data_IF_127396189830
#
_entry.id   IF_127396189830
#
_cell.length_a   1.000
_cell.length_b   1.000
_cell.length_c   1.000
_cell.angle_alpha   90.00
_cell.angle_beta   90.00
_cell.angle_gamma   90.00
#
_symmetry.space_group_name_H-M   'P 1'
#
loop_
_entity.id
_entity.type
_entity.pdbx_description
1 polymer ?
#
# COMPACT_ATOMS: atom_id res chain seq x y z
N UNK A 1 0.13 -19.53 63.59
CA UNK A 1 -0.92 -20.43 62.82
C UNK A 1 -0.11 -21.46 62.02
N UNK A 2 -0.34 -23.31 62.67
CA UNK A 2 -0.11 -24.13 61.62
C UNK A 2 -0.26 -23.87 60.28
N UNK A 3 0.37 -24.42 59.32
CA UNK A 3 0.31 -24.08 57.65
C UNK A 3 -0.75 -25.68 57.91
N UNK A 4 -2.10 -25.12 56.88
CA UNK A 4 -2.90 -25.90 56.94
C UNK A 4 -2.54 -27.00 55.93
N UNK A 5 -3.17 -28.20 55.74
CA UNK A 5 -2.81 -29.12 54.78
C UNK A 5 -2.79 -29.07 53.32
N UNK A 6 -3.54 -28.35 52.86
CA UNK A 6 -3.89 -27.79 51.36
C UNK A 6 -2.97 -27.09 50.90
N UNK A 7 -2.13 -25.98 51.90
CA UNK A 7 -1.15 -25.15 52.06
C UNK A 7 -0.23 -26.18 51.61
N UNK A 8 0.42 -26.64 52.29
CA UNK A 8 1.77 -27.86 52.18
C UNK A 8 1.39 -28.62 50.93
N UNK A 9 0.40 -28.59 50.30
CA UNK A 9 0.24 -29.60 49.34
C UNK A 9 -0.03 -28.52 48.10
N UNK A 10 -0.29 -27.42 48.06
CA UNK A 10 -0.17 -26.22 47.01
C UNK A 10 1.21 -25.47 46.51
N UNK A 11 1.92 -25.33 47.82
CA UNK A 11 3.66 -25.30 48.11
C UNK A 11 3.98 -26.52 47.36
N UNK A 12 4.29 -27.43 47.54
CA UNK A 12 4.44 -28.48 47.17
C UNK A 12 4.45 -28.75 45.47
N UNK A 13 3.36 -28.68 45.18
CA UNK A 13 3.05 -28.67 43.57
C UNK A 13 3.58 -27.60 42.78
N UNK A 14 3.77 -26.56 43.44
CA UNK A 14 4.26 -25.22 42.70
C UNK A 14 5.69 -25.42 42.61
N UNK A 15 6.34 -26.41 43.67
CA UNK A 15 7.37 -26.45 43.66
C UNK A 15 7.82 -27.71 42.68
N UNK A 16 7.21 -28.56 42.51
CA UNK A 16 7.09 -29.67 41.40
C UNK A 16 7.11 -29.41 40.06
N UNK A 17 6.19 -28.31 40.23
CA UNK A 17 5.69 -28.09 38.68
C UNK A 17 6.47 -26.90 38.26
N UNK A 18 7.22 -25.71 38.91
CA UNK A 18 8.03 -24.59 38.48
C UNK A 18 9.18 -24.61 38.99
N UNK A 19 9.81 -25.54 40.26
CA UNK A 19 10.91 -25.47 40.30
C UNK A 19 11.58 -24.64 41.90
N UNK A 20 12.51 -24.55 41.95
CA UNK A 20 12.91 -23.76 43.43
C UNK A 20 13.07 -21.98 42.85
N UNK A 21 12.21 -21.57 44.30
CA UNK A 21 12.64 -19.79 44.32
C UNK A 21 10.86 -19.41 43.93
N UNK A 22 9.73 -20.06 43.45
CA UNK A 22 9.05 -19.56 43.83
C UNK A 22 7.79 -20.23 45.45
N UNK A 23 7.16 -19.29 45.79
CA UNK A 23 6.98 -19.07 47.59
C UNK A 23 5.39 -18.40 47.35
N UNK A 24 4.30 -18.99 47.84
CA UNK A 24 3.26 -18.19 48.16
C UNK A 24 2.88 -17.92 49.85
N UNK A 25 2.41 -16.78 50.05
CA UNK A 25 1.64 -16.52 51.55
C UNK A 25 0.46 -15.92 51.53
N UNK A 26 -0.38 -16.16 52.63
CA UNK A 26 -1.06 -15.13 52.36
C UNK A 26 -0.91 -13.80 53.00
N UNK A 27 -1.58 -13.09 52.52
CA UNK A 27 -1.44 -11.45 52.81
C UNK A 27 -3.02 -10.61 52.66
N UNK A 28 -3.23 -10.42 53.76
CA UNK A 28 -4.22 -9.62 53.79
C UNK A 28 -5.56 -9.94 52.85
N UNK A 29 -5.88 -11.63 53.38
CA UNK A 29 -6.86 -12.27 52.76
C UNK A 29 -6.51 -12.52 51.08
N UNK A 30 -5.61 -12.11 50.73
CA UNK A 30 -5.01 -12.62 49.22
C UNK A 30 -3.95 -13.19 49.02
N UNK A 31 -3.43 -13.64 48.08
CA UNK A 31 -2.35 -14.90 47.51
C UNK A 31 -1.88 -13.59 47.13
N UNK A 32 -0.03 -13.53 47.94
CA UNK A 32 1.18 -12.92 47.63
C UNK A 32 2.20 -14.28 47.09
N UNK A 33 2.85 -14.02 45.65
CA UNK A 33 3.57 -15.08 45.03
C UNK A 33 4.76 -14.26 45.35
N UNK A 34 5.92 -14.52 45.94
CA UNK A 34 7.12 -13.83 45.60
C UNK A 34 8.03 -15.02 44.99
N UNK A 35 9.01 -14.56 43.82
CA UNK A 35 9.85 -15.06 43.19
C UNK A 35 11.14 -14.71 44.18
N UNK A 36 12.31 -16.00 44.40
CA UNK A 36 13.46 -15.82 44.45
C UNK A 36 14.36 -15.93 43.15
N UNK A 37 15.65 -15.39 42.86
CA UNK A 37 16.34 -15.05 42.06
C UNK A 37 17.60 -15.66 42.43
N UNK A 38 18.32 -16.31 41.36
CA UNK A 38 19.44 -16.61 41.51
C UNK A 38 20.58 -15.83 42.26
N UNK A 39 20.76 -14.60 41.72
CA UNK A 39 20.96 -13.56 42.62
C UNK A 39 20.91 -13.12 44.25
N UNK A 40 19.90 -14.16 44.76
CA UNK A 40 19.47 -13.77 46.20
C UNK A 40 18.17 -13.12 46.42
N UNK A 41 18.19 -12.12 45.38
CA UNK A 41 17.14 -10.72 45.40
C UNK A 41 15.84 -11.72 45.00
N UNK A 42 14.34 -11.13 45.95
CA UNK A 42 13.61 -11.33 46.41
C UNK A 42 12.54 -10.42 45.69
N UNK A 43 11.73 -10.53 44.35
CA UNK A 43 10.39 -10.06 44.04
C UNK A 43 9.10 -10.81 44.70
N UNK A 44 8.33 -10.03 45.15
CA UNK A 44 6.71 -10.39 45.54
C UNK A 44 5.65 -9.17 45.14
N UNK A 45 4.55 -9.80 44.44
CA UNK A 45 3.00 -9.13 44.72
C UNK A 45 2.33 -9.92 44.95
N UNK A 46 0.99 -9.02 44.81
CA UNK A 46 0.00 -9.85 45.58
C UNK A 46 -0.76 -10.11 43.85
N UNK A 47 -1.61 -11.38 44.07
CA UNK A 47 -2.33 -11.50 43.30
C UNK A 47 -3.82 -11.34 43.74
N UNK A 48 -4.84 -10.54 42.61
CA UNK A 48 -6.14 -10.52 42.80
C UNK A 48 -7.16 -11.95 43.28
N UNK A 49 -6.31 -12.59 44.11
CA UNK A 49 -6.92 -14.29 44.25
C UNK A 49 -7.14 -14.39 45.77
N UNK A 50 -8.32 -14.78 46.05
CA UNK A 50 -8.46 -15.35 47.86
C UNK A 50 -7.37 -16.09 48.25
N UNK A 51 -6.90 -15.83 49.57
CA UNK A 51 -6.21 -17.50 49.95
C UNK A 51 -7.32 -18.10 50.54
N UNK A 52 -7.61 -19.16 49.73
CA UNK A 52 -8.54 -20.05 50.48
C UNK A 52 -8.14 -21.25 50.12
N UNK A 53 -8.68 -22.57 50.13
CA UNK A 53 -8.65 -23.82 49.52
C UNK A 53 -9.20 -24.17 48.39
N UNK A 54 -10.55 -23.66 48.41
CA UNK A 54 -11.11 -23.91 47.07
C UNK A 54 -9.87 -23.08 45.78
N UNK A 55 -9.79 -22.35 46.30
CA UNK A 55 -9.37 -21.76 45.20
C UNK A 55 -7.63 -21.97 44.54
N UNK A 56 -7.26 -23.14 45.16
CA UNK A 56 -5.95 -24.00 45.06
C UNK A 56 -5.67 -24.29 43.38
N UNK A 57 -6.14 -24.47 42.77
CA UNK A 57 -5.70 -24.30 41.41
C UNK A 57 -5.92 -23.63 40.57
N UNK A 58 -6.88 -22.38 41.20
CA UNK A 58 -6.90 -21.18 40.63
C UNK A 58 -5.45 -20.12 40.49
N UNK A 59 -5.03 -20.27 41.97
CA UNK A 59 -3.79 -19.85 42.16
C UNK A 59 -2.18 -20.81 41.75
N UNK A 60 -2.72 -21.62 41.19
CA UNK A 60 -1.51 -22.67 40.69
C UNK A 60 -1.61 -22.46 38.99
N UNK A 61 -2.45 -22.07 38.52
CA UNK A 61 -2.56 -21.89 37.23
C UNK A 61 -2.26 -20.12 36.73
N UNK A 62 -2.73 -19.61 38.04
CA UNK A 62 -1.62 -18.02 38.14
C UNK A 62 -0.69 -17.51 37.74
N UNK A 63 0.24 -18.65 38.77
CA UNK A 63 1.67 -18.58 38.74
C UNK A 63 2.46 -19.69 37.81
N UNK A 64 1.56 -20.38 36.90
CA UNK A 64 1.49 -21.12 35.70
C UNK A 64 1.90 -19.98 34.51
N UNK A 65 0.93 -19.16 34.16
CA UNK A 65 0.80 -18.15 33.47
C UNK A 65 1.60 -16.76 33.45
N UNK A 66 2.00 -16.67 34.94
CA UNK A 66 2.77 -15.22 35.64
C UNK A 66 3.98 -15.94 35.07
N UNK A 67 4.58 -16.96 35.48
CA UNK A 67 5.91 -17.92 34.98
C UNK A 67 5.62 -17.70 33.45
N UNK A 68 4.93 -17.76 32.89
CA UNK A 68 5.38 -18.00 31.38
C UNK A 68 5.24 -16.61 30.38
N UNK A 69 4.51 -15.59 31.19
CA UNK A 69 4.82 -14.04 30.77
C UNK A 69 6.25 -13.49 31.04
N UNK A 70 6.86 -13.88 32.03
CA UNK A 70 8.12 -13.58 32.52
C UNK A 70 9.16 -14.49 31.68
N UNK A 71 9.12 -15.53 31.26
CA UNK A 71 10.00 -16.20 30.73
C UNK A 71 9.84 -15.26 29.24
N UNK A 72 8.65 -15.77 28.76
CA UNK A 72 8.20 -15.84 27.10
C UNK A 72 8.58 -13.67 26.82
N UNK A 73 8.51 -13.07 27.45
CA UNK A 73 8.36 -11.70 27.13
C UNK A 73 9.47 -11.19 27.34
N UNK A 74 10.45 -11.75 28.68
CA UNK A 74 11.29 -11.58 29.44
C UNK A 74 11.29 -10.22 30.94
N UNK A 75 9.86 -10.48 31.10
CA UNK A 75 9.54 -9.53 32.29
C UNK A 75 9.59 -9.45 33.56
N UNK A 76 9.17 -8.05 34.49
CA UNK A 76 9.57 -8.46 35.59
C UNK A 76 8.41 -9.03 36.22
N UNK A 77 8.32 -9.70 37.32
CA UNK A 77 7.37 -10.15 38.28
C UNK A 77 6.17 -9.01 38.26
N UNK A 78 6.42 -8.08 38.38
CA UNK A 78 5.25 -6.90 38.99
C UNK A 78 4.56 -6.92 37.48
N UNK A 79 5.30 -6.35 36.31
CA UNK A 79 4.22 -6.90 34.91
C UNK A 79 4.43 -7.76 34.14
N UNK A 80 4.40 -8.64 34.64
CA UNK A 80 3.86 -9.82 34.75
C UNK A 80 2.20 -10.24 35.54
N UNK A 81 2.48 -9.99 36.33
CA UNK A 81 1.05 -10.33 36.83
C UNK A 81 0.17 -8.98 36.75
N UNK A 82 0.55 -8.18 36.64
CA UNK A 82 0.20 -7.11 35.65
C UNK A 82 -0.86 -7.09 34.50
N UNK A 83 -0.12 -7.81 33.84
CA UNK A 83 -0.50 -8.11 32.66
C UNK A 83 -2.00 -9.69 32.91
N UNK A 84 -1.80 -10.49 33.48
CA UNK A 84 -2.29 -11.98 34.03
C UNK A 84 -3.64 -10.70 34.66
N UNK A 85 -3.25 -9.83 35.65
CA UNK A 85 -4.73 -9.21 36.27
C UNK A 85 -5.36 -8.44 35.30
N UNK A 86 -4.69 -7.81 34.38
CA UNK A 86 -5.66 -7.25 33.24
C UNK A 86 -6.24 -7.87 31.87
N UNK A 87 -5.81 -9.65 31.88
CA UNK A 87 -6.24 -10.16 31.07
C UNK A 87 -7.43 -10.97 31.51
N UNK A 88 -7.57 -11.30 33.11
CA UNK A 88 -8.83 -11.31 33.79
C UNK A 88 -9.35 -10.35 33.90
N UNK A 89 -9.12 -9.26 34.05
CA UNK A 89 -10.31 -8.19 34.61
C UNK A 89 -10.98 -7.58 32.81
N UNK A 90 -10.36 -7.87 31.97
CA UNK A 90 -10.94 -7.89 30.63
C UNK A 90 -11.95 -8.95 30.60
N UNK A 91 -13.36 -8.55 30.81
CA UNK A 91 -14.33 -10.19 30.51
C UNK A 91 -14.40 -10.51 29.76
N UNK A 92 -13.36 -12.15 29.96
CA UNK A 92 -13.64 -13.03 28.58
C UNK A 92 -15.10 -13.49 28.05
N UNK A 93 -16.20 -12.33 27.79
CA UNK A 93 -17.00 -12.67 26.78
C UNK A 93 -16.04 -12.96 25.56
N UNK A 94 -15.77 -13.61 24.81
CA UNK A 94 -15.59 -14.15 23.71
C UNK A 94 -16.78 -14.24 23.17
N UNK A 95 -17.47 -13.64 23.06
CA UNK A 95 -18.85 -13.60 22.11
C UNK A 95 -18.24 -12.92 20.70
N UNK A 96 -17.16 -12.72 20.30
CA UNK A 96 -16.79 -11.75 18.93
C UNK A 96 -16.95 -13.33 17.84
N UNK A 97 -16.57 -12.29 16.27
CA UNK A 97 -17.23 -13.30 15.67
C UNK A 97 -16.17 -14.44 14.86
N UNK A 98 -14.67 -14.18 16.05
CA UNK A 98 -13.68 -15.41 15.75
C UNK A 98 -13.82 -16.36 16.50
N UNK A 99 -14.88 -16.61 17.54
CA UNK A 99 -15.75 -18.09 17.89
C UNK A 99 -16.09 -18.93 16.68
N UNK A 100 -17.32 -18.03 15.82
CA UNK A 100 -17.43 -18.89 14.20
C UNK A 100 -16.58 -19.03 13.45
N UNK A 101 -15.08 -18.84 13.70
CA UNK A 101 -14.00 -19.33 12.28
C UNK A 101 -13.96 -18.05 11.70
N UNK A 102 -12.76 -18.74 11.52
CA UNK A 102 -11.68 -17.59 10.04
C UNK A 102 -12.89 -17.15 9.38
N UNK A 103 -13.38 -17.79 8.66
CA UNK A 103 -14.16 -17.64 7.47
C UNK A 103 -15.03 -16.60 7.77
N UNK A 104 -15.97 -16.44 9.26
CA UNK A 104 -16.89 -15.57 9.59
C UNK A 104 -16.05 -14.00 9.52
N UNK A 105 -14.92 -14.25 10.19
CA UNK A 105 -14.36 -13.01 10.77
C UNK A 105 -13.84 -12.67 9.34
N UNK A 106 -13.28 -12.58 7.90
CA UNK A 106 -12.97 -12.42 6.91
C UNK A 106 -14.16 -12.08 5.92
N UNK A 107 -15.48 -12.56 6.29
CA UNK A 107 -16.83 -12.28 5.41
C UNK A 107 -17.22 -10.37 6.53
N UNK A 108 -17.16 -10.71 7.97
CA UNK A 108 -17.45 -9.71 8.97
C UNK A 108 -15.95 -7.96 8.15
N UNK A 109 -14.83 -8.56 8.06
CA UNK A 109 -13.95 -7.23 7.81
C UNK A 109 -14.24 -7.00 6.13
N UNK A 110 -14.53 -7.67 5.38
CA UNK A 110 -15.47 -7.18 4.13
C UNK A 110 -16.40 -6.62 3.72
N UNK A 111 -17.96 -6.99 5.13
CA UNK A 111 -18.52 -6.14 4.80
C UNK A 111 -18.45 -4.65 5.42
N UNK A 112 -16.99 -4.51 6.57
CA UNK A 112 -16.57 -2.88 6.73
C UNK A 112 -16.18 -2.42 5.41
N UNK A 113 -15.54 -2.94 4.52
CA UNK A 113 -15.04 -2.77 3.26
C UNK A 113 -16.00 -2.34 2.08
N UNK A 114 -17.05 -2.27 2.12
CA UNK A 114 -17.81 -2.20 1.08
C UNK A 114 -17.73 -0.94 0.68
N UNK A 115 -17.39 0.20 0.57
CA UNK A 115 -17.42 1.35 0.44
C UNK A 115 -15.68 1.60 -0.43
N UNK A 116 -15.13 0.31 -0.86
CA UNK A 116 -14.03 0.27 -1.67
C UNK A 116 -14.56 0.22 -3.00
N UNK A 117 -13.43 0.74 -4.02
CA UNK A 117 -13.85 0.27 -5.28
C UNK A 117 -14.03 -1.26 -5.74
N UNK A 118 -14.53 -1.97 -6.59
CA UNK A 118 -14.74 -3.04 -6.88
C UNK A 118 -13.57 -4.01 -6.82
N UNK A 119 -12.77 -3.28 -7.88
CA UNK A 119 -11.44 -3.75 -8.33
C UNK A 119 -10.53 -4.13 -6.15
N UNK A 120 -10.19 -2.92 -5.86
CA UNK A 120 -9.52 -3.15 -4.70
C UNK A 120 -10.23 -4.11 -3.63
N UNK A 121 -11.85 -4.48 -3.75
CA UNK A 121 -12.28 -5.25 -2.83
C UNK A 121 -12.22 -6.47 -3.19
N UNK A 122 -11.98 -6.66 -5.00
CA UNK A 122 -11.89 -8.06 -5.30
C UNK A 122 -10.50 -8.53 -4.97
N UNK A 123 -9.58 -7.77 -5.22
CA UNK A 123 -8.48 -8.09 -4.99
C UNK A 123 -7.64 -8.27 -3.25
N UNK A 124 -8.56 -7.14 -2.67
CA UNK A 124 -8.48 -7.92 -1.20
C UNK A 124 -9.16 -9.35 -0.55
N UNK A 125 -10.16 -9.42 -1.22
CA UNK A 125 -11.00 -10.90 -1.23
C UNK A 125 -10.04 -11.96 -1.44
N UNK A 126 -9.34 -11.96 -2.76
CA UNK A 126 -8.44 -12.96 -3.08
C UNK A 126 -7.20 -12.84 -2.29
N UNK A 127 -6.75 -12.15 -1.69
CA UNK A 127 -5.53 -12.08 -0.82
C UNK A 127 -6.36 -12.73 1.01
N UNK A 128 -7.34 -12.66 1.06
CA UNK A 128 -7.74 -12.84 2.34
C UNK A 128 -8.49 -14.56 2.31
N UNK A 129 -8.65 -14.78 1.06
CA UNK A 129 -9.11 -16.23 0.90
C UNK A 129 -7.95 -17.04 0.28
N UNK A 130 -6.70 -16.40 -0.50
CA UNK A 130 -5.47 -17.52 0.37
C UNK A 130 -4.76 -17.30 1.65
N UNK A 131 -5.28 -16.92 2.33
CA UNK A 131 -5.27 -16.98 3.81
C UNK A 131 -5.88 -18.11 5.06
N UNK A 132 -7.61 -17.98 4.11
CA UNK A 132 -8.25 -19.09 4.42
C UNK A 132 -7.48 -20.38 4.26
N UNK A 133 -6.98 -20.31 2.94
CA UNK A 133 -5.93 -22.14 2.77
C UNK A 133 -5.17 -22.31 3.34
N UNK A 134 -4.05 -21.09 3.92
CA UNK A 134 -3.14 -21.53 4.83
C UNK A 134 -3.23 -21.76 5.75
N UNK A 135 -4.50 -21.25 6.94
CA UNK A 135 -5.31 -21.87 7.98
C UNK A 135 -5.71 -23.13 7.75
N UNK A 136 -6.06 -23.64 7.00
CA UNK A 136 -6.78 -24.84 6.35
C UNK A 136 -5.70 -26.14 6.53
N UNK A 137 -4.24 -25.66 5.76
CA UNK A 137 -3.11 -26.49 5.93
C UNK A 137 -2.45 -27.09 7.32
N UNK A 138 -2.43 -28.73 6.82
CA UNK A 138 -1.65 -29.35 7.58
C UNK A 138 -0.42 -29.24 7.79
N UNK A 139 0.75 -28.76 8.92
CA UNK A 139 0.15 -28.68 10.38
C UNK A 139 -0.25 -27.09 10.30
N UNK A 140 -1.73 -27.35 10.61
CA UNK A 140 -2.28 -25.72 11.31
C UNK A 140 -1.35 -24.87 11.91
N UNK A 141 -1.42 -23.75 11.30
CA UNK A 141 -0.04 -22.58 11.94
C UNK A 141 -1.18 -21.78 13.29
N UNK A 142 -0.14 -21.76 14.10
CA UNK A 142 -0.56 -21.59 15.55
C UNK A 142 -0.18 -20.01 15.82
N UNK A 143 0.51 -19.42 15.37
CA UNK A 143 0.74 -18.10 15.40
C UNK A 143 0.39 -17.22 13.79
N UNK A 144 0.69 -15.95 14.46
CA UNK A 144 0.75 -14.91 13.02
C UNK A 144 2.67 -15.14 12.03
N UNK A 145 2.96 -15.50 12.90
CA UNK A 145 4.58 -15.33 12.01
C UNK A 145 4.44 -17.10 11.23
N UNK A 146 4.06 -17.92 11.54
CA UNK A 146 4.17 -19.05 11.04
C UNK A 146 2.90 -18.96 9.70
N UNK A 147 1.82 -18.44 10.23
CA UNK A 147 0.87 -17.98 8.94
C UNK A 147 1.13 -17.20 8.16
N UNK A 148 2.68 -16.19 8.49
CA UNK A 148 2.90 -14.96 7.18
C UNK A 148 4.29 -15.97 6.49
N UNK A 149 4.59 -16.29 7.54
CA UNK A 149 5.90 -17.26 6.64
C UNK A 149 5.23 -18.49 5.53
N UNK A 150 4.48 -19.09 5.74
CA UNK A 150 3.43 -20.31 4.78
C UNK A 150 2.54 -19.17 3.80
N UNK A 151 2.17 -18.00 3.82
CA UNK A 151 1.60 -17.40 2.83
C UNK A 151 2.24 -16.21 2.48
N UNK A 152 3.77 -16.38 2.29
CA UNK A 152 5.07 -16.23 1.15
C UNK A 152 5.27 -17.59 0.93
N UNK A 153 5.99 -18.82 1.20
CA UNK A 153 6.09 -20.00 0.59
C UNK A 153 5.17 -20.35 -0.17
N UNK A 154 3.84 -20.48 -0.18
CA UNK A 154 2.67 -20.55 -1.42
C UNK A 154 2.49 -19.90 -2.41
N UNK A 155 2.58 -18.44 -2.25
CA UNK A 155 2.03 -17.50 -3.18
C UNK A 155 3.05 -16.47 -3.43
N UNK A 156 4.29 -16.17 -3.04
CA UNK A 156 5.17 -15.48 -3.61
C UNK A 156 6.13 -16.10 -4.45
N UNK A 157 6.13 -17.30 -4.87
CA UNK A 157 7.07 -17.91 -5.64
C UNK A 157 7.41 -17.62 -6.94
N UNK A 158 5.77 -16.64 -7.85
CA UNK A 158 6.07 -15.50 -9.15
C UNK A 158 5.98 -14.31 -9.15
N UNK A 159 6.41 -13.68 -7.39
CA UNK A 159 6.37 -12.97 -7.28
C UNK A 159 7.46 -11.65 -7.10
N UNK A 160 8.27 -10.87 -7.66
CA UNK A 160 9.35 -10.27 -7.19
C UNK A 160 9.48 -10.03 -5.91
N UNK A 161 10.97 -10.20 -5.45
CA UNK A 161 11.32 -10.04 -3.92
C UNK A 161 11.28 -8.27 -4.25
N UNK A 162 10.52 -7.74 -2.93
CA UNK A 162 10.57 -6.20 -2.79
C UNK A 162 10.16 -5.64 -4.03
N UNK A 163 9.11 -6.35 -4.29
CA UNK A 163 8.36 -5.82 -5.47
C UNK A 163 6.59 -5.37 -4.28
N UNK A 164 6.03 -5.24 -5.29
CA UNK A 164 4.53 -4.01 -4.82
C UNK A 164 3.56 -5.38 -4.71
N UNK A 165 3.67 -6.25 -5.70
CA UNK A 165 2.69 -7.68 -5.20
C UNK A 165 2.88 -8.15 -3.83
N UNK A 166 4.56 -8.62 -3.77
CA UNK A 166 4.68 -8.78 -2.13
C UNK A 166 4.11 -8.01 -0.94
N UNK A 167 4.38 -6.70 -0.71
CA UNK A 167 3.84 -5.45 -0.57
C UNK A 167 2.45 -5.58 -0.12
N UNK A 168 1.87 -5.84 -1.00
CA UNK A 168 0.35 -5.40 -0.84
C UNK A 168 -0.21 -6.77 -0.18
N UNK A 169 0.14 -7.77 -0.26
CA UNK A 169 -0.13 -9.15 0.56
C UNK A 169 0.16 -8.97 1.22
N UNK A 170 1.23 -9.19 2.29
CA UNK A 170 1.91 -8.88 3.60
C UNK A 170 0.81 -7.80 4.45
N UNK A 171 0.72 -6.29 3.58
CA UNK A 171 0.20 -5.47 4.40
C UNK A 171 -1.58 -5.47 4.69
N UNK A 172 -2.19 -6.20 3.79
CA UNK A 172 -3.43 -6.80 3.69
C UNK A 172 -3.66 -7.61 4.74
N UNK A 173 -2.94 -8.55 4.50
CA UNK A 173 -2.97 -9.90 5.65
C UNK A 173 -2.65 -9.37 7.34
N UNK A 174 -1.63 -8.13 7.43
CA UNK A 174 -1.64 -7.78 8.49
C UNK A 174 -2.47 -6.77 9.32
N UNK A 175 -3.08 -5.46 8.24
CA UNK A 175 -3.98 -5.33 8.65
C UNK A 175 -5.47 -5.74 9.11
N UNK A 176 -5.57 -7.07 8.41
CA UNK A 176 -6.60 -8.02 8.53
C UNK A 176 -6.29 -8.82 9.87
N UNK A 177 -5.15 -9.48 10.13
CA UNK A 177 -4.76 -9.87 11.33
C UNK A 177 -5.27 -9.11 12.59
N UNK A 178 -4.65 -7.83 12.68
CA UNK A 178 -4.97 -6.71 13.42
C UNK A 178 -6.09 -6.61 13.84
N UNK A 179 -7.42 -6.26 12.98
CA UNK A 179 -9.01 -6.08 13.28
C UNK A 179 -9.36 -7.40 14.04
N UNK A 180 -8.83 -8.61 13.42
CA UNK A 180 -9.07 -9.29 14.04
C UNK A 180 -9.05 -9.95 15.13
N UNK A 181 -7.92 -9.70 15.95
CA UNK A 181 -7.83 -9.36 17.52
C UNK A 181 -8.03 -8.32 17.88
N UNK A 182 -8.08 -7.09 17.53
CA UNK A 182 -8.97 -5.52 18.13
C UNK A 182 -10.05 -6.08 18.42
N UNK A 183 -10.96 -6.43 17.11
CA UNK A 183 -12.55 -6.05 17.08
C UNK A 183 -12.96 -8.15 16.52
N UNK A 184 -12.38 -8.48 16.99
CA UNK A 184 -13.48 -9.60 16.45
C UNK A 184 -12.89 -10.48 16.97
N UNK A 185 -12.32 -10.25 18.29
CA UNK A 185 -12.21 -10.80 19.57
C UNK A 185 -10.87 -12.57 19.15
N UNK A 186 -9.93 -12.78 18.19
CA UNK A 186 -9.25 -13.49 18.18
C UNK A 186 -7.40 -13.15 18.82
N UNK A 187 -7.44 -14.67 18.88
CA UNK A 187 -6.36 -14.66 20.38
C UNK A 187 -4.99 -13.85 19.93
N UNK A 188 -4.06 -12.89 20.89
CA UNK A 188 -3.22 -12.29 21.14
C UNK A 188 -2.19 -12.95 20.13
N UNK A 189 -2.00 -14.32 20.20
CA UNK A 189 -0.85 -14.98 19.38
C UNK A 189 -0.95 -14.64 17.56
N UNK A 190 -1.99 -14.41 17.27
CA UNK A 190 -2.32 -13.76 15.81
C UNK A 190 -2.02 -12.37 15.78
N UNK A 191 -1.75 -12.09 16.87
CA UNK A 191 -1.18 -10.05 16.61
C UNK A 191 0.36 -9.96 15.59
N UNK A 192 0.13 -9.52 14.18
CA UNK A 192 1.33 -9.50 13.49
C UNK A 192 2.57 -8.74 14.56
N UNK A 193 3.49 -9.49 14.51
CA UNK A 193 4.78 -9.74 14.82
C UNK A 193 5.64 -7.93 14.11
N UNK A 194 6.83 -7.81 14.41
CA UNK A 194 7.67 -6.34 14.43
C UNK A 194 7.99 -6.66 12.96
N UNK A 195 7.84 -4.90 12.87
CA UNK A 195 8.23 -4.36 11.33
C UNK A 195 9.40 -4.69 10.44
N UNK A 196 10.55 -5.35 10.84
CA UNK A 196 11.45 -5.77 10.84
C UNK A 196 11.26 -7.57 9.70
N UNK A 197 10.14 -8.58 10.53
CA UNK A 197 9.60 -9.51 10.02
C UNK A 197 8.93 -9.40 8.76
N UNK A 198 8.24 -8.35 9.02
CA UNK A 198 7.03 -7.87 7.53
C UNK A 198 7.96 -7.83 6.41
N UNK A 199 9.29 -7.20 6.44
CA UNK A 199 10.33 -6.31 6.07
C UNK A 199 10.76 -7.68 5.40
N UNK A 200 11.66 -8.55 5.71
CA UNK A 200 12.09 -9.88 5.26
C UNK A 200 11.10 -10.68 4.97
N UNK A 201 10.24 -10.61 4.79
CA UNK A 201 8.99 -11.75 3.59
C UNK A 201 8.32 -10.95 2.36
N UNK A 202 8.75 -9.59 2.24
CA UNK A 202 8.58 -8.46 1.36
C UNK A 202 9.87 -8.97 0.46
N UNK A 203 11.12 -8.90 1.17
CA UNK A 203 12.44 -9.06 0.45
C UNK A 203 12.74 -7.34 -0.27
N UNK A 204 14.19 -7.49 -0.33
CA UNK A 204 14.37 -6.16 -1.54
C UNK A 204 14.60 -6.52 -2.54
N UNK A 205 14.10 -5.29 -3.14
CA UNK A 205 14.28 -5.67 -4.88
C UNK A 205 15.92 -4.90 -5.20
N UNK A 206 15.85 -6.51 -6.12
CA UNK A 206 17.12 -6.14 -7.36
C UNK A 206 17.31 -4.79 -8.00
N UNK A 207 16.28 -4.20 -8.57
CA UNK A 207 16.18 -3.53 -9.17
C UNK A 207 16.02 -1.69 -8.22
N UNK A 208 16.88 -0.68 -8.44
CA UNK A 208 17.01 0.38 -7.60
C UNK A 208 15.48 0.85 -7.76
N UNK A 209 15.14 2.04 -7.04
CA UNK A 209 13.87 2.57 -7.15
C UNK A 209 14.56 3.91 -8.92
N UNK A 210 15.60 4.42 -9.08
CA UNK A 210 15.88 5.08 -10.43
C UNK A 210 15.86 4.44 -11.42
N UNK A 211 16.18 2.74 -11.33
CA UNK A 211 16.02 2.14 -12.59
C UNK A 211 14.56 1.46 -12.68
N UNK A 212 13.65 1.86 -11.88
CA UNK A 212 12.40 1.30 -11.81
C UNK A 212 11.59 2.32 -12.60
N UNK A 213 11.97 3.78 -12.63
CA UNK A 213 11.69 4.68 -13.12
C UNK A 213 10.91 4.89 -14.67
N UNK A 214 9.96 4.79 -14.91
CA UNK A 214 9.29 4.79 -16.79
C UNK A 214 9.77 5.89 -16.97
N UNK A 215 10.51 5.72 -18.10
CA UNK A 215 11.78 7.08 -19.28
C UNK A 215 10.12 7.92 -20.00
N UNK A 216 10.23 8.85 -19.91
CA UNK A 216 10.02 9.72 -20.52
C UNK A 216 10.32 9.88 -22.38
N UNK A 217 8.93 9.46 -23.10
CA UNK A 217 9.36 9.31 -24.81
C UNK A 217 10.10 10.78 -24.68
N UNK A 218 10.85 10.83 -25.78
CA UNK A 218 11.76 12.83 -26.10
C UNK A 218 10.65 13.12 -26.91
N UNK A 219 11.15 14.21 -27.63
CA UNK A 219 10.61 14.84 -28.35
C UNK A 219 10.48 14.29 -29.80
N UNK A 220 11.76 14.41 -30.46
CA UNK A 220 11.99 13.59 -31.85
C UNK A 220 11.52 12.13 -31.93
N UNK A 221 11.17 11.26 -31.20
CA UNK A 221 10.34 10.09 -30.68
C UNK A 221 9.18 10.05 -30.88
N UNK A 222 8.63 11.03 -29.85
CA UNK A 222 7.10 11.44 -30.07
C UNK A 222 6.60 12.18 -31.83
N UNK A 223 7.96 13.15 -31.98
CA UNK A 223 7.23 13.58 -33.35
C UNK A 223 7.26 12.77 -34.49
N UNK A 224 8.04 11.67 -34.51
CA UNK A 224 8.18 10.57 -35.43
C UNK A 224 6.94 9.69 -35.66
N UNK A 225 6.45 9.07 -33.70
CA UNK A 225 5.47 8.40 -33.69
C UNK A 225 4.19 9.33 -34.26
N UNK A 226 3.94 10.60 -34.28
CA UNK A 226 2.82 11.48 -34.39
C UNK A 226 2.78 11.19 -35.85
N UNK A 227 3.98 11.16 -37.00
CA UNK A 227 4.01 11.46 -38.33
C UNK A 227 3.79 10.05 -38.77
N UNK A 228 3.83 9.13 -38.20
CA UNK A 228 3.88 7.62 -38.63
C UNK A 228 2.02 7.31 -38.80
N UNK A 229 1.74 7.85 -37.09
CA UNK A 229 0.45 8.00 -37.96
C UNK A 229 -0.47 8.41 -38.73
N UNK A 230 -0.18 9.89 -38.69
CA UNK A 230 -0.53 10.81 -39.60
C UNK A 230 -0.43 10.10 -41.22
N UNK A 231 0.63 9.39 -41.59
CA UNK A 231 0.68 8.93 -42.68
C UNK A 231 0.51 7.71 -42.79
N UNK A 232 -0.05 6.68 -41.94
CA UNK A 232 -0.39 5.20 -42.12
C UNK A 232 -2.38 5.70 -41.86
N UNK A 233 -2.47 6.95 -42.04
CA UNK A 233 -3.88 7.13 -42.20
C UNK A 233 -4.55 7.02 -40.49
N UNK A 234 -4.58 6.70 -39.60
CA UNK A 234 -4.16 6.48 -37.90
C UNK A 234 -4.81 7.53 -36.99
N UNK A 235 -5.59 8.49 -37.69
CA UNK A 235 -6.17 9.98 -37.26
C UNK A 235 -6.73 9.82 -36.09
N UNK A 236 -7.50 9.17 -35.92
CA UNK A 236 -8.06 8.21 -34.32
C UNK A 236 -6.65 8.45 -33.38
N UNK A 237 -5.80 7.40 -33.64
CA UNK A 237 -4.91 6.96 -33.20
C UNK A 237 -4.00 8.27 -32.71
N UNK A 238 -3.97 9.03 -33.80
CA UNK A 238 -2.66 10.02 -33.50
C UNK A 238 -3.39 11.17 -32.76
N UNK A 239 -4.93 11.17 -32.42
CA UNK A 239 -5.67 12.42 -32.51
C UNK A 239 -5.57 12.04 -30.45
N UNK A 240 -5.70 10.79 -29.94
CA UNK A 240 -5.76 10.33 -28.55
C UNK A 240 -4.29 10.28 -28.02
N UNK A 241 -2.97 9.91 -28.69
CA UNK A 241 -1.39 9.76 -28.84
C UNK A 241 -1.30 11.36 -28.24
N UNK A 242 -1.63 12.59 -29.24
CA UNK A 242 -1.57 14.04 -29.14
C UNK A 242 -2.25 14.27 -27.85
N UNK A 243 -3.53 13.85 -27.53
CA UNK A 243 -3.93 14.55 -26.29
C UNK A 243 -3.64 14.07 -25.32
N UNK A 244 -2.81 12.30 -25.20
CA UNK A 244 -2.36 12.08 -24.01
C UNK A 244 -0.84 12.91 -24.12
N UNK A 245 -0.10 12.88 -25.07
CA UNK A 245 1.41 13.30 -24.96
C UNK A 245 1.48 14.87 -25.23
N UNK A 246 0.72 15.77 -25.71
CA UNK A 246 1.26 16.76 -25.57
C UNK A 246 -0.06 18.07 -24.16
N UNK A 247 -1.09 17.11 -23.86
CA UNK A 247 -1.66 17.81 -22.69
C UNK A 247 -1.23 17.14 -21.50
N UNK A 248 -0.45 15.74 -21.55
CA UNK A 248 0.25 15.05 -20.14
C UNK A 248 -1.13 14.61 -19.49
N UNK A 249 -2.26 13.79 -20.09
CA UNK A 249 -3.64 13.42 -20.12
C UNK A 249 -3.46 11.52 -19.76
N UNK A 250 -3.51 11.20 -18.33
CA UNK A 250 -3.81 9.74 -18.22
C UNK A 250 -4.53 9.26 -19.43
N UNK A 251 -4.34 7.95 -19.62
CA UNK A 251 -4.59 7.33 -20.75
C UNK A 251 -6.57 7.12 -20.58
N UNK A 252 -6.39 6.95 -19.16
CA UNK A 252 -8.14 6.90 -18.94
C UNK A 252 -8.76 8.33 -18.43
N UNK A 253 -8.09 9.41 -18.47
CA UNK A 253 -8.73 10.71 -18.57
C UNK A 253 -9.47 10.90 -19.89
N UNK A 254 -9.26 10.45 -21.34
CA UNK A 254 -10.06 10.14 -22.00
C UNK A 254 -11.08 10.17 -22.23
N UNK A 255 -11.67 10.06 -21.13
CA UNK A 255 -13.16 9.06 -20.56
C UNK A 255 -13.64 10.94 -20.05
N UNK A 256 -13.17 11.54 -19.73
CA UNK A 256 -13.55 12.82 -19.32
C UNK A 256 -13.11 14.20 -19.66
N UNK A 257 -12.92 14.18 -20.83
CA UNK A 257 -12.52 15.55 -21.45
C UNK A 257 -13.73 16.40 -21.47
N UNK A 258 -13.77 17.78 -21.74
CA UNK A 258 -14.58 18.70 -21.77
C UNK A 258 -13.88 19.90 -22.41
N UNK A 259 -14.50 20.26 -23.40
CA UNK A 259 -13.41 22.19 -23.99
C UNK A 259 -14.73 22.94 -23.27
N UNK A 260 -14.03 23.73 -23.34
CA UNK A 260 -14.74 25.08 -22.74
C UNK A 260 -14.13 25.96 -23.15
N UNK A 261 -14.71 27.03 -23.89
CA UNK A 261 -13.45 28.54 -24.53
C UNK A 261 -12.66 28.27 -25.01
N UNK A 262 -12.57 27.23 -25.97
CA UNK A 262 -11.47 26.52 -26.50
C UNK A 262 -10.23 26.08 -25.51
N UNK A 263 -10.41 25.81 -24.26
CA UNK A 263 -9.66 25.49 -23.42
C UNK A 263 -10.34 23.84 -23.03
N UNK A 264 -9.10 22.55 -22.99
CA UNK A 264 -9.10 21.55 -22.60
C UNK A 264 -9.01 21.38 -21.59
N UNK A 265 -10.22 20.23 -20.22
CA UNK A 265 -10.36 20.12 -19.36
C UNK A 265 -10.51 18.55 -19.38
N UNK A 266 -9.94 17.82 -18.08
CA UNK A 266 -10.06 16.45 -18.10
C UNK A 266 -10.23 16.58 -16.16
N UNK A 267 -11.14 15.58 -15.65
CA UNK A 267 -12.47 14.92 -15.10
C UNK A 267 -11.46 14.32 -14.44
N UNK A 268 -11.34 13.79 -12.39
CA UNK A 268 -11.05 12.99 -11.63
C UNK A 268 -10.84 11.00 -12.47
N UNK A 269 -10.18 10.53 -12.77
CA UNK A 269 -10.90 9.37 -13.12
C UNK A 269 -9.95 8.24 -11.78
N UNK A 270 -9.28 9.27 -10.72
CA UNK A 270 -8.59 8.11 -9.86
C UNK A 270 -9.01 9.23 -8.65
N UNK A 271 -10.23 8.36 -7.45
CA UNK A 271 -10.33 9.14 -6.19
C UNK A 271 -10.02 7.68 -5.21
N UNK A 272 -9.55 8.51 -3.80
CA UNK A 272 -9.14 7.58 -2.95
C UNK A 272 -10.35 7.28 -2.08
N UNK A 273 -10.63 6.19 -1.24
CA UNK A 273 -11.23 5.66 -0.57
C UNK A 273 -12.12 7.17 0.29
N UNK A 274 -10.93 8.03 0.69
CA UNK A 274 -11.04 8.68 1.74
C UNK A 274 -11.89 10.27 1.21
N UNK A 275 -11.95 10.23 -0.29
CA UNK A 275 -12.19 10.99 -1.13
C UNK A 275 -13.21 10.72 -1.80
N UNK A 276 -13.73 9.45 -1.61
CA UNK A 276 -15.02 8.79 -2.39
C UNK A 276 -16.29 9.42 -2.44
N UNK A 277 -16.09 9.88 -0.89
CA UNK A 277 -17.40 10.72 0.02
C UNK A 277 -17.60 11.65 -0.13
N UNK A 278 -16.20 12.93 -0.48
CA UNK A 278 -16.02 14.49 -0.77
C UNK A 278 -17.07 14.77 -1.93
N UNK A 279 -17.00 15.76 -2.43
CA UNK A 279 -17.53 16.38 -4.00
C UNK A 279 -16.47 16.19 -4.19
N UNK A 280 -16.57 15.67 -5.59
CA UNK A 280 -15.48 15.60 -6.86
C UNK A 280 -14.84 16.60 -6.75
N UNK A 281 -13.42 16.76 -7.39
CA UNK A 281 -12.99 17.42 -7.27
C UNK A 281 -13.41 18.13 -8.73
N UNK A 282 -13.30 19.70 -9.36
CA UNK A 282 -13.59 20.48 -11.00
C UNK A 282 -12.57 19.55 -11.17
N UNK A 283 -12.79 19.70 -12.68
CA UNK A 283 -11.87 19.32 -13.96
C UNK A 283 -10.96 20.41 -13.87
N UNK A 284 -9.78 19.72 -14.11
CA UNK A 284 -8.90 20.75 -14.17
C UNK A 284 -8.63 21.17 -15.41
N UNK A 285 -7.83 22.06 -15.60
CA UNK A 285 -7.50 22.72 -16.79
C UNK A 285 -6.01 21.46 -17.50
N UNK A 286 -6.29 21.45 -18.53
CA UNK A 286 -5.08 20.85 -19.48
C UNK A 286 -4.69 21.67 -20.62
N UNK A 287 -3.52 22.29 -20.56
CA UNK A 287 -2.56 23.45 -21.76
C UNK A 287 -1.83 22.50 -22.52
N UNK A 288 -1.53 22.64 -23.85
CA UNK A 288 -0.60 21.67 -24.58
C UNK A 288 0.83 22.37 -24.10
N UNK A 289 1.86 21.27 -24.25
CA UNK A 289 2.95 21.43 -24.94
C UNK A 289 3.57 20.93 -25.97
N UNK A 290 3.85 21.77 -26.69
CA UNK A 290 4.13 21.30 -28.14
C UNK A 290 5.66 20.95 -27.90
N UNK A 291 6.01 20.28 -29.29
CA UNK A 291 7.27 19.93 -29.37
C UNK A 291 8.37 21.03 -30.21
N UNK A 292 9.16 21.27 -29.98
CA UNK A 292 10.00 22.03 -30.59
C UNK A 292 9.85 22.07 -32.43
N UNK A 293 9.45 23.15 -33.10
CA UNK A 293 9.45 22.65 -34.66
C UNK A 293 8.15 22.13 -34.84
N UNK A 294 7.08 22.26 -34.29
CA UNK A 294 5.73 21.97 -34.13
C UNK A 294 5.03 23.02 -33.15
N UNK A 295 5.16 24.00 -33.66
CA UNK A 295 4.11 24.89 -33.05
C UNK A 295 2.94 25.69 -32.85
N UNK A 296 1.86 24.60 -32.34
CA UNK A 296 0.31 24.71 -32.78
C UNK A 296 0.13 23.41 -33.02
N UNK A 297 1.04 22.46 -32.75
CA UNK A 297 0.04 20.86 -32.41
C UNK A 297 -0.91 20.79 -31.55
N UNK A 298 -0.99 21.05 -30.50
CA UNK A 298 -1.66 20.93 -29.38
C UNK A 298 -2.81 21.69 -29.31
N UNK A 299 -2.56 22.93 -29.87
CA UNK A 299 -4.25 23.25 -30.27
C UNK A 299 -4.83 22.74 -31.89
N UNK A 300 -3.93 22.32 -32.69
CA UNK A 300 -4.98 21.58 -33.88
C UNK A 300 -5.57 20.18 -32.86
N UNK A 301 -4.86 19.61 -32.55
CA UNK A 301 -5.45 18.19 -31.54
C UNK A 301 -6.45 18.69 -30.63
N UNK A 302 -6.70 20.01 -30.21
CA UNK A 302 -8.06 20.24 -29.65
C UNK A 302 -9.10 21.02 -30.44
N UNK A 303 -8.91 21.19 -31.45
CA UNK A 303 -9.35 21.74 -32.31
C UNK A 303 -10.04 20.52 -33.25
N UNK A 304 -9.27 19.03 -33.40
CA UNK A 304 -10.01 18.46 -34.09
C UNK A 304 -10.99 17.11 -32.90
N UNK A 305 -10.82 17.90 -31.68
CA UNK A 305 -11.11 16.97 -30.41
C UNK A 305 -12.53 17.70 -30.23
N UNK A 306 -12.55 18.97 -30.76
CA UNK A 306 -13.73 19.37 -30.14
C UNK A 306 -15.16 19.65 -31.48
N UNK A 307 -13.98 19.41 -32.57
CA UNK A 307 -14.88 19.68 -33.71
C UNK A 307 -16.13 18.20 -34.17
N UNK A 308 -15.21 17.59 -33.62
CA UNK A 308 -15.77 15.86 -33.48
C UNK A 308 -15.48 15.21 -35.02
N UNK A 309 -14.55 16.11 -35.92
CA UNK A 309 -13.91 15.50 -36.92
C UNK A 309 -13.47 14.30 -37.02
N UNK A 310 -12.28 14.20 -36.12
CA UNK A 310 -11.51 13.43 -35.85
C UNK A 310 -12.06 12.56 -34.57
N UNK A 311 -12.69 11.17 -34.50
CA UNK A 311 -13.20 10.68 -32.97
C UNK A 311 -11.69 9.68 -32.69
N UNK A 312 -12.09 9.69 -31.26
CA UNK A 312 -11.36 8.75 -30.68
C UNK A 312 -11.51 7.34 -31.32
N UNK A 313 -10.62 6.30 -31.03
CA UNK A 313 -10.83 4.73 -31.17
C UNK A 313 -11.23 4.58 -31.22
N UNK A 314 -12.27 3.43 -31.98
CA UNK A 314 -13.56 3.03 -31.64
C UNK A 314 -13.45 2.26 -30.27
N UNK A 315 -12.61 1.31 -30.07
CA UNK A 315 -12.58 0.43 -28.59
C UNK A 315 -12.33 0.97 -27.76
N UNK A 316 -11.93 2.28 -27.47
CA UNK A 316 -11.55 3.60 -26.75
C UNK A 316 -13.44 4.22 -26.42
N UNK A 317 -13.81 4.56 -27.28
CA UNK A 317 -15.26 4.85 -27.39
C UNK A 317 -16.08 3.80 -26.76
N UNK A 318 -16.28 2.85 -27.10
CA UNK A 318 -17.11 1.72 -26.54
C UNK A 318 -16.71 1.50 -25.09
N UNK A 319 -15.65 1.41 -24.57
CA UNK A 319 -15.01 1.89 -23.03
C UNK A 319 -15.45 2.83 -22.58
N UNK A 320 -15.78 4.19 -23.27
CA UNK A 320 -16.10 5.05 -22.59
C UNK A 320 -18.02 5.11 -22.16
N UNK A 321 -18.58 4.56 -23.31
CA UNK A 321 -19.91 4.24 -22.70
C UNK A 321 -20.28 3.58 -21.82
N UNK A 322 -19.44 2.25 -21.32
CA UNK A 322 -19.79 1.26 -20.02
C UNK A 322 -19.03 1.82 -18.92
N UNK A 323 -18.53 3.35 -18.84
CA UNK A 323 -17.72 3.59 -17.41
C UNK A 323 -18.51 3.73 -16.41
N UNK A 324 -19.91 3.88 -16.89
CA UNK A 324 -20.97 4.08 -15.56
C UNK A 324 -21.57 2.24 -15.05
N UNK A 325 -21.70 1.64 -16.24
CA UNK A 325 -22.08 0.18 -16.17
C UNK A 325 -21.31 -0.27 -14.95
N UNK A 326 -19.53 -0.05 -15.76
CA UNK A 326 -18.34 -0.96 -14.58
C UNK A 326 -18.27 -0.09 -13.40
N UNK A 327 -18.54 1.03 -13.15
CA UNK A 327 -17.85 2.27 -12.36
C UNK A 327 -16.25 2.38 -12.39
N UNK A 328 -15.79 2.43 -13.74
CA UNK A 328 -14.65 2.06 -13.72
C UNK A 328 -13.66 2.80 -14.98
N UNK A 329 -12.75 3.41 -15.05
CA UNK A 329 -12.34 4.62 -16.01
C UNK A 329 -10.64 3.49 -16.16
N UNK A 330 -10.37 2.14 -15.85
CA UNK A 330 -9.13 1.59 -16.05
C UNK A 330 -9.39 0.79 -17.21
N UNK A 331 -11.06 0.25 -17.95
CA UNK A 331 -10.55 -0.28 -19.36
C UNK A 331 -10.31 0.83 -20.47
N UNK A 332 -11.07 1.98 -20.21
CA UNK A 332 -10.39 3.23 -21.46
C UNK A 332 -9.14 2.95 -21.32
N UNK A 333 -8.31 3.12 -21.00
CA UNK A 333 -7.17 3.36 -20.80
C UNK A 333 -6.18 1.98 -21.29
N UNK A 334 -6.87 0.41 -20.75
CA UNK A 334 -6.45 -0.30 -21.74
C UNK A 334 -6.89 -0.47 -23.29
N UNK A 335 -7.78 -0.25 -23.73
CA UNK A 335 -8.10 -0.04 -24.68
C UNK A 335 -7.43 0.62 -25.60
N UNK A 336 -6.60 1.74 -25.17
CA UNK A 336 -6.21 2.74 -26.14
C UNK A 336 -4.88 1.91 -25.98
N UNK A 337 -3.94 1.48 -25.08
CA UNK A 337 -2.82 0.90 -24.62
C UNK A 337 -3.03 -0.47 -25.31
N UNK A 338 -3.68 -0.84 -25.66
CA UNK A 338 -4.08 -2.35 -26.62
C UNK A 338 -3.93 -2.10 -27.92
N UNK A 339 -4.23 -0.92 -28.29
CA UNK A 339 -4.28 -0.45 -29.91
C UNK A 339 -3.06 0.13 -30.18
N UNK A 340 -2.62 0.84 -29.53
CA UNK A 340 -0.73 1.65 -28.89
C UNK A 340 0.43 0.04 -28.97
N UNK A 341 -0.19 -0.69 -28.66
CA UNK A 341 0.99 -2.04 -28.15
C UNK A 341 0.78 -2.71 -29.71
N UNK A 342 -0.10 -2.28 -30.34
CA UNK A 342 -0.28 -3.42 -32.06
C UNK A 342 0.45 -2.38 -32.69
N UNK A 343 0.48 -1.59 -32.78
CA UNK A 343 0.98 -0.86 -33.78
C UNK A 343 2.47 -0.67 -34.14
N UNK A 344 3.02 -1.15 -35.16
CA UNK A 344 4.10 -1.58 -35.64
C UNK A 344 5.46 -0.48 -34.87
N UNK A 345 5.03 1.11 -35.40
CA UNK A 345 5.91 2.10 -35.17
C UNK A 345 6.61 2.49 -33.38
N UNK A 346 5.22 1.78 -32.87
CA UNK A 346 5.20 1.78 -31.50
C UNK A 346 6.32 0.74 -30.79
N UNK A 347 6.21 -0.71 -31.50
CA UNK A 347 6.37 -1.59 -30.99
C UNK A 347 8.24 -1.64 -31.99
N UNK A 348 8.50 -0.53 -32.40
CA UNK A 348 10.02 -0.14 -32.78
C UNK A 348 10.51 0.88 -31.93
N UNK A 349 9.48 1.94 -31.27
CA UNK A 349 10.19 2.47 -30.26
C UNK A 349 10.63 1.96 -28.99
N UNK A 350 9.80 0.83 -28.67
CA UNK A 350 9.72 0.09 -27.28
C UNK A 350 11.04 -0.78 -27.80
N UNK A 351 10.77 -1.61 -28.55
CA UNK A 351 12.60 -2.16 -29.54
C UNK A 351 14.05 -1.47 -29.00
N UNK A 352 13.74 -0.41 -29.71
CA UNK A 352 14.72 0.69 -29.33
C UNK A 352 14.82 1.27 -27.80
N UNK A 353 13.90 1.58 -27.09
CA UNK A 353 13.66 1.70 -25.72
C UNK A 353 12.75 0.78 -24.67
N UNK A 354 13.24 -0.17 -24.27
CA UNK A 354 12.18 -1.66 -23.76
C UNK A 354 11.63 -0.67 -22.51
N UNK A 355 12.10 0.14 -21.90
CA UNK A 355 11.58 0.63 -20.66
C UNK A 355 10.21 1.52 -20.90
N UNK A 356 9.83 2.04 -22.08
CA UNK A 356 8.72 2.76 -22.39
C UNK A 356 7.60 1.89 -22.40
N UNK A 357 6.80 2.38 -21.62
CA UNK A 357 5.20 2.04 -21.51
C UNK A 357 4.14 3.27 -21.82
N UNK A 358 3.02 2.58 -22.08
CA UNK A 358 1.88 3.91 -22.56
C UNK A 358 2.07 4.95 -21.59
N UNK A 359 2.31 4.89 -20.38
CA UNK A 359 2.51 6.34 -19.61
C UNK A 359 4.33 6.87 -19.98
N UNK A 360 4.98 6.38 -20.64
CA UNK A 360 5.84 7.57 -21.13
C UNK A 360 5.44 8.42 -21.81
N UNK A 361 4.24 8.62 -22.62
CA UNK A 361 3.43 9.50 -23.29
C UNK A 361 3.01 10.58 -22.44
N UNK A 362 2.17 10.47 -20.98
CA UNK A 362 2.59 11.31 -19.85
C UNK A 362 3.54 11.77 -19.48
N UNK A 363 4.55 10.97 -19.18
CA UNK A 363 5.72 11.38 -19.13
C UNK A 363 6.71 12.35 -19.82
N UNK A 364 6.32 12.26 -21.34
CA UNK A 364 7.02 13.00 -22.07
C UNK A 364 6.41 14.72 -22.16
N UNK A 365 5.36 14.74 -21.43
CA UNK A 365 4.85 15.77 -21.15
C UNK A 365 5.37 16.51 -20.05
N UNK A 366 5.60 15.69 -18.79
CA UNK A 366 6.10 16.35 -17.66
C UNK A 366 8.00 16.45 -18.01
N UNK A 367 8.55 16.13 -18.95
CA UNK A 367 9.32 16.11 -19.33
C UNK A 367 9.86 17.56 -19.85
N UNK A 368 9.02 17.84 -20.70
CA UNK A 368 9.42 18.72 -21.79
C UNK A 368 9.05 19.76 -20.71
N UNK A 369 7.98 19.94 -19.94
CA UNK A 369 7.63 21.08 -18.81
C UNK A 369 8.52 21.71 -18.13
N UNK A 370 9.73 20.95 -18.17
CA UNK A 370 11.04 21.33 -17.29
C UNK A 370 12.22 21.47 -17.63
N UNK A 371 12.50 20.72 -19.27
CA UNK A 371 13.89 20.47 -20.02
C UNK A 371 13.53 21.00 -21.09
N UNK A 372 12.67 21.20 -21.96
CA UNK A 372 12.73 21.63 -23.44
C UNK A 372 12.76 22.98 -23.53
N UNK A 373 12.43 23.83 -22.28
CA UNK A 373 12.50 25.65 -22.86
C UNK A 373 13.23 26.04 -21.86
N UNK A 374 13.78 27.33 -22.70
CA UNK A 374 14.89 28.18 -21.75
C UNK A 374 13.74 28.91 -20.33
N UNK A 375 12.38 28.42 -20.75
CA UNK A 375 11.71 28.77 -19.42
C UNK A 375 10.93 27.81 -18.89
N UNK A 376 11.38 27.37 -18.20
CA UNK A 376 10.55 26.16 -17.49
C UNK A 376 9.59 26.34 -16.62
N UNK A 377 8.56 25.50 -16.73
CA UNK A 377 7.00 25.53 -15.53
C UNK A 377 7.45 25.60 -14.52
N UNK A 378 7.23 26.57 -12.83
CA UNK A 378 7.68 25.98 -11.85
C UNK A 378 6.77 24.78 -11.59
N UNK A 379 7.16 24.48 -10.27
CA UNK A 379 6.74 22.68 -10.07
C UNK A 379 5.12 23.22 -9.66
N UNK A 380 4.94 23.94 -8.98
CA UNK A 380 3.57 24.31 -8.63
C UNK A 380 2.73 24.03 -9.85
N UNK A 381 2.81 24.96 -10.97
CA UNK A 381 1.69 25.02 -12.11
C UNK A 381 2.11 24.12 -12.56
N UNK A 382 3.17 23.27 -13.03
CA UNK A 382 3.16 21.76 -13.62
C UNK A 382 2.33 20.70 -12.80
N UNK A 383 2.61 20.58 -11.80
CA UNK A 383 1.68 19.94 -11.05
C UNK A 383 0.73 20.21 -10.76
N UNK A 384 -0.02 21.53 -10.84
CA UNK A 384 -1.51 21.68 -11.16
C UNK A 384 -2.09 21.29 -12.39
N UNK A 385 -1.30 21.56 -13.54
CA UNK A 385 -1.73 21.06 -15.08
C UNK A 385 -1.84 19.68 -14.67
N UNK A 386 -0.87 18.93 -14.40
CA UNK A 386 -0.88 16.89 -14.15
C UNK A 386 -2.07 16.58 -13.13
N UNK A 387 -2.56 17.83 -12.19
CA UNK A 387 -3.48 17.16 -11.27
C UNK A 387 -2.89 16.64 -10.01
N UNK A 388 -1.52 16.67 -9.81
CA UNK A 388 -0.58 16.40 -8.69
C UNK A 388 -0.66 17.37 -7.87
N UNK A 389 -0.25 17.09 -6.82
CA UNK A 389 0.55 17.46 -5.43
C UNK A 389 2.25 18.17 -5.87
N UNK A 390 2.42 18.96 -5.36
CA UNK A 390 3.77 19.22 -5.80
C UNK A 390 4.84 18.15 -5.25
N UNK A 391 4.48 17.30 -4.14
CA UNK A 391 5.35 16.38 -3.62
C UNK A 391 5.37 15.28 -4.27
N UNK A 392 4.15 14.88 -5.22
CA UNK A 392 4.36 13.51 -5.97
C UNK A 392 4.56 13.87 -6.83
N UNK A 393 4.78 15.17 -7.83
CA UNK A 393 5.43 15.14 -8.90
C UNK A 393 6.38 15.50 -8.85
N UNK A 394 7.23 15.92 -7.60
CA UNK A 394 8.96 15.62 -7.55
C UNK A 394 9.26 14.37 -7.17
N UNK A 395 8.38 14.03 -6.64
CA UNK A 395 8.75 12.00 -6.22
C UNK A 395 8.85 11.70 -7.56
N UNK A 396 8.04 11.82 -8.31
CA UNK A 396 7.53 10.70 -9.64
C UNK A 396 8.59 11.37 -11.00
N UNK A 397 9.14 12.93 -10.73
CA UNK A 397 9.79 13.74 -12.19
C UNK A 397 10.73 14.42 -11.78
N UNK A 398 11.29 14.00 -10.62
CA UNK A 398 12.44 15.45 -10.16
C UNK A 398 13.91 14.41 -10.34
N UNK A 399 13.84 12.87 -10.75
CA UNK A 399 14.82 11.91 -10.68
C UNK A 399 15.14 11.58 -12.14
N UNK A 400 14.43 12.51 -13.35
CA UNK A 400 14.46 12.29 -14.78
C UNK A 400 15.86 13.77 -15.22
N UNK A 401 17.24 13.06 -14.47
CA UNK A 401 18.12 13.87 -14.82
C UNK A 401 19.36 13.25 -15.14
N UNK A 402 20.14 13.72 -16.34
CA UNK A 402 21.07 12.69 -16.74
C UNK A 402 22.10 13.92 -16.74
N UNK A 403 23.50 13.98 -17.00
CA UNK A 403 24.68 14.41 -17.38
C UNK A 403 24.75 15.77 -18.03
N UNK A 404 23.85 15.30 -19.51
CA UNK A 404 24.02 16.77 -20.40
C UNK A 404 22.99 17.51 -20.08
N UNK A 405 21.90 17.08 -19.21
CA UNK A 405 20.58 17.95 -18.63
C UNK A 405 21.33 19.17 -17.50
N UNK A 406 22.03 18.11 -16.44
CA UNK A 406 23.17 19.01 -15.59
C UNK A 406 24.07 20.44 -16.19
N UNK A 407 24.92 19.50 -16.75
CA UNK A 407 26.03 20.91 -17.65
C UNK A 407 24.86 21.96 -18.25
N UNK A 408 24.34 21.32 -19.04
CA UNK A 408 22.82 22.44 -19.58
C UNK A 408 22.48 23.30 -18.77
N UNK A 409 21.94 22.81 -17.63
CA UNK A 409 21.80 23.92 -16.72
C UNK A 409 22.55 24.48 -15.82
N UNK A 410 23.90 24.26 -15.85
CA UNK A 410 24.88 25.21 -15.06
C UNK A 410 25.14 26.00 -16.16
N UNK A 411 26.00 25.69 -17.21
CA UNK A 411 26.10 26.60 -18.35
C UNK A 411 24.72 27.93 -18.61
N UNK A 412 23.58 27.15 -18.44
CA UNK A 412 22.46 28.84 -18.83
C UNK A 412 22.72 29.72 -17.01
N UNK A 413 22.92 28.69 -15.92
CA UNK A 413 23.13 29.77 -14.74
C UNK A 413 24.51 30.10 -14.97
N UNK A 414 25.23 30.18 -15.92
CA UNK A 414 26.80 30.97 -16.03
C UNK A 414 26.52 32.15 -16.92
N UNK A 415 25.33 31.68 -18.14
CA UNK A 415 25.29 32.57 -19.07
C UNK A 415 24.26 33.81 -17.78
N UNK A 416 23.29 33.35 -17.17
CA UNK A 416 22.53 34.27 -16.18
C UNK A 416 23.22 35.18 -15.37
N UNK A 417 24.45 34.71 -14.97
CA UNK A 417 25.23 35.68 -14.37
C UNK A 417 25.45 37.12 -15.14
N UNK A 418 24.67 37.73 -14.38
CA UNK A 418 24.86 39.19 -15.09
C UNK A 418 25.93 39.56 -13.78
N UNK A 419 27.13 40.24 -14.01
CA UNK A 419 27.95 40.73 -13.40
C UNK A 419 27.87 42.04 -12.78
N UNK A 420 27.59 41.47 -11.83
CA UNK A 420 26.79 42.02 -10.24
C UNK A 420 28.19 42.73 -10.18
N UNK A 421 28.44 44.29 -10.81
CA UNK A 421 29.11 45.05 -9.88
C UNK A 421 28.31 45.60 -8.26
N UNK A 422 29.36 44.98 -7.62
CA UNK A 422 29.14 44.92 -6.16
C UNK A 422 30.03 46.20 -5.71
#
# INVERSE_FOLDING_TARGET
MPAQQWEKTLRRQIKDNHGFGWNLIAQSGKTKLTRVHEDGTKSAKVLPIEWKATNSVQILNAVTRVRQLMESRNLSLAEAVRLDTAELAVPSSHSGVAEQGWSAVVQEYLKGKQGLRSSTLSDLRTRLNRLLVCLDQKPKPRDSRALLKRYAQLFFSDMESGGEGRRRNIQSIVAFLRYAVDRAGAHQCWLPQEKSFTAELIGVSATSTQARLTPPIKSPDLAALLDQMEADGRHDLRLATALISLFGLRPAELALLSVKEGRLYAGAVKRNTASLAQKPKPPRLCLPLDIEGREGEGMKALQLYASGLVKLPQSVLNEISKVEEKQSFKQVGHAYGQLLRRYAPWQNLVRSNPDTTIYSLRHSWAWRCHVCSTHPLHVRQASALMGHTPTVHMATYGQWVDEASLEAAVERYTEGLVTADY
#
